data_IF_754657331114
#
_entry.id   IF_754657331114
#
_cell.length_a   1.000
_cell.length_b   1.000
_cell.length_c   1.000
_cell.angle_alpha   90.00
_cell.angle_beta   90.00
_cell.angle_gamma   90.00
#
_symmetry.space_group_name_H-M   'P 1'
#
loop_
_entity.id
_entity.type
_entity.pdbx_description
1 polymer ?
#
# COMPACT_ATOMS: atom_id res chain seq x y z
N UNK A 1 -4.42 9.88 0.95
CA UNK A 1 -2.89 8.81 1.39
C UNK A 1 -2.55 10.01 2.75
N UNK A 2 -2.47 11.44 2.59
CA UNK A 2 -1.69 11.86 4.15
C UNK A 2 -2.02 11.10 5.48
N UNK A 3 -3.87 11.71 5.05
CA UNK A 3 -5.10 11.44 6.26
C UNK A 3 -4.72 9.44 6.62
N UNK A 4 -4.43 9.05 5.67
CA UNK A 4 -4.48 7.36 6.31
C UNK A 4 -3.22 7.17 6.72
N UNK A 5 -2.07 7.76 6.29
CA UNK A 5 -0.88 7.65 6.87
C UNK A 5 -0.66 8.47 8.57
N UNK A 6 -1.40 9.40 8.18
CA UNK A 6 -1.64 10.15 9.75
C UNK A 6 -1.98 9.17 10.73
N UNK A 7 -3.72 8.21 10.44
CA UNK A 7 -4.32 7.59 11.20
C UNK A 7 -3.49 6.55 11.27
N UNK A 8 -2.98 5.82 10.35
CA UNK A 8 -1.55 4.88 10.64
C UNK A 8 -0.84 5.13 11.58
N UNK A 9 -0.53 6.29 11.65
CA UNK A 9 0.35 6.41 12.88
C UNK A 9 -0.24 6.81 14.16
N UNK A 10 -1.18 7.77 13.96
CA UNK A 10 -1.94 7.90 15.47
C UNK A 10 -2.47 6.37 16.29
N UNK A 11 -3.00 5.18 14.81
CA UNK A 11 -3.01 3.74 15.61
C UNK A 11 -1.81 3.28 16.38
N UNK A 12 -0.33 3.72 15.74
CA UNK A 12 1.05 2.95 16.27
C UNK A 12 1.41 1.69 15.05
N UNK A 13 1.01 2.13 14.09
CA UNK A 13 1.33 1.33 13.13
C UNK A 13 3.03 1.23 13.10
N UNK A 14 3.67 0.11 12.40
CA UNK A 14 4.86 0.26 12.27
C UNK A 14 5.38 -0.03 10.84
N UNK A 15 6.38 -0.34 10.30
CA UNK A 15 6.73 -0.29 9.01
C UNK A 15 6.57 0.83 7.72
N UNK A 16 5.42 1.78 8.32
CA UNK A 16 4.75 2.86 7.10
C UNK A 16 5.92 3.05 6.33
N UNK A 17 5.28 2.45 4.79
CA UNK A 17 5.86 2.82 3.58
C UNK A 17 5.08 3.56 2.92
N UNK A 18 5.81 4.29 2.11
CA UNK A 18 4.90 5.54 1.08
C UNK A 18 5.44 5.53 -0.41
N UNK A 19 4.97 5.08 -1.04
CA UNK A 19 5.36 5.28 -2.56
C UNK A 19 6.55 4.80 -2.46
N UNK A 20 6.92 3.30 -2.53
CA UNK A 20 8.24 3.00 -2.58
C UNK A 20 8.51 2.90 -3.99
N UNK A 21 10.03 3.05 -3.95
CA UNK A 21 10.63 3.52 -5.43
C UNK A 21 11.21 2.17 -5.69
N UNK A 22 10.97 1.69 -7.02
CA UNK A 22 11.51 0.27 -7.56
C UNK A 22 13.55 0.88 -8.25
N UNK A 23 14.11 0.27 -7.75
CA UNK A 23 15.87 1.40 -8.22
C UNK A 23 16.40 -0.75 -9.13
N UNK A 24 17.01 0.19 -10.00
CA UNK A 24 17.76 -1.47 -10.85
C UNK A 24 19.05 -1.10 -9.90
N UNK A 25 19.91 -2.78 -10.65
CA UNK A 25 21.23 -2.48 -10.10
C UNK A 25 22.08 -1.88 -10.01
N UNK A 26 22.32 -0.57 -10.93
CA UNK A 26 22.85 0.61 -10.67
C UNK A 26 22.00 1.80 -9.47
N UNK A 27 21.47 1.41 -8.92
CA UNK A 27 20.63 2.70 -8.07
C UNK A 27 19.94 3.61 -8.85
N UNK A 28 19.95 3.31 -9.76
CA UNK A 28 18.81 3.97 -10.77
C UNK A 28 16.97 3.69 -10.55
N UNK A 29 16.47 4.89 -10.17
CA UNK A 29 15.00 4.92 -10.48
C UNK A 29 14.06 4.40 -11.24
N UNK A 30 13.67 3.06 -11.48
CA UNK A 30 12.85 3.11 -12.48
C UNK A 30 11.31 2.54 -12.61
N UNK A 31 10.84 3.06 -11.40
CA UNK A 31 9.34 3.04 -11.30
C UNK A 31 8.92 3.12 -9.73
N UNK A 32 7.58 2.93 -9.38
CA UNK A 32 6.89 2.80 -7.73
C UNK A 32 6.62 1.54 -7.98
N UNK A 33 6.65 1.02 -7.05
CA UNK A 33 6.38 -0.09 -6.06
C UNK A 33 4.80 0.03 -6.25
N UNK A 34 3.98 -1.27 -6.24
CA UNK A 34 2.21 -1.23 -5.19
C UNK A 34 2.66 -2.28 -4.35
N UNK A 35 1.59 -1.76 -3.21
CA UNK A 35 0.48 -0.75 -2.83
C UNK A 35 1.63 0.21 -2.43
N UNK A 36 0.63 1.92 -2.51
CA UNK A 36 1.06 3.29 -2.69
C UNK A 36 1.16 3.00 -1.00
N UNK A 37 0.86 2.41 -0.25
CA UNK A 37 0.99 3.01 1.37
C UNK A 37 0.91 1.21 1.16
N UNK A 38 1.95 0.92 2.74
CA UNK A 38 1.90 -0.35 3.24
C UNK A 38 2.00 0.01 5.01
N UNK A 39 1.75 -0.58 5.83
CA UNK A 39 1.81 -0.52 6.93
C UNK A 39 1.87 -2.16 8.37
N UNK A 40 2.66 -2.20 9.60
CA UNK A 40 1.81 -3.42 9.90
C UNK A 40 1.10 -2.96 10.93
N UNK A 41 -0.35 -3.35 11.51
CA UNK A 41 -0.90 -2.91 12.80
C UNK A 41 -0.22 -3.42 13.99
N UNK A 42 -0.43 -2.74 14.92
CA UNK A 42 0.56 -2.66 16.40
C UNK A 42 -0.22 -4.21 16.63
N UNK A 43 -1.39 -3.92 17.39
CA UNK A 43 -2.57 -4.80 18.04
C UNK A 43 -2.38 -6.16 17.36
N UNK A 44 -2.56 -6.22 15.81
CA UNK A 44 -2.87 -7.83 15.34
C UNK A 44 -1.78 -7.82 14.64
N UNK A 45 -0.63 -7.37 14.32
CA UNK A 45 0.50 -7.64 13.19
C UNK A 45 0.55 -7.84 12.01
N UNK A 46 -1.03 -8.01 11.72
CA UNK A 46 -1.75 -7.76 10.13
C UNK A 46 -1.09 -6.57 9.66
N UNK A 47 -0.43 -7.25 8.25
CA UNK A 47 -0.42 -5.79 7.30
C UNK A 47 -1.72 -5.33 6.52
N UNK A 48 -1.82 -4.22 6.18
CA UNK A 48 -2.31 -3.47 5.89
C UNK A 48 -1.48 -2.55 4.23
N UNK A 49 -2.68 -2.95 3.47
CA UNK A 49 -1.93 -2.61 1.69
C UNK A 49 -3.24 -1.78 1.61
N UNK A 50 -2.62 -0.08 1.34
CA UNK A 50 -3.36 1.06 0.98
C UNK A 50 -3.23 0.88 -0.83
N UNK A 51 -3.77 1.21 -1.51
CA UNK A 51 -4.13 1.90 -2.93
C UNK A 51 -4.44 2.91 -3.20
N UNK A 52 -4.63 3.84 -4.11
CA UNK A 52 -4.91 5.03 -4.81
C UNK A 52 -5.39 4.62 -6.09
N UNK A 53 -6.31 4.74 -6.83
CA UNK A 53 -7.07 4.72 -7.93
C UNK A 53 -7.52 5.61 -8.45
N UNK A 54 -7.53 6.12 -10.25
CA UNK A 54 -8.47 6.87 -10.71
C UNK A 54 -10.19 6.31 -10.53
N UNK A 55 -11.21 6.77 -10.31
CA UNK A 55 -12.31 6.27 -11.20
C UNK A 55 -12.26 5.42 -12.78
N UNK A 56 -11.01 6.78 -13.23
CA UNK A 56 -11.01 6.53 -14.60
C UNK A 56 -10.34 4.98 -14.84
N UNK A 57 -9.70 4.25 -13.81
CA UNK A 57 -8.82 2.74 -13.89
C UNK A 57 -9.10 1.61 -12.91
N UNK A 58 -9.02 1.00 -14.11
CA UNK A 58 -9.41 -0.57 -13.64
C UNK A 58 -8.47 -1.31 -12.75
N UNK A 59 -7.24 -1.01 -12.42
CA UNK A 59 -6.39 -2.01 -12.27
C UNK A 59 -6.56 -1.94 -10.59
N UNK A 60 -6.99 -1.61 -9.68
CA UNK A 60 -7.00 -1.05 -8.08
C UNK A 60 -7.57 -3.20 -7.88
N UNK A 61 -8.23 -3.62 -8.27
CA UNK A 61 -9.32 -4.93 -7.97
C UNK A 61 -8.35 -5.85 -8.54
N UNK A 62 -7.00 -5.57 -9.53
CA UNK A 62 -6.48 -6.51 -9.86
C UNK A 62 -4.99 -6.87 -8.71
N UNK A 63 -4.69 -5.72 -8.57
CA UNK A 63 -3.66 -5.69 -7.26
C UNK A 63 -4.15 -6.23 -6.21
N UNK A 64 -5.29 -5.53 -5.62
CA UNK A 64 -5.99 -6.06 -4.57
C UNK A 64 -5.95 -7.80 -4.47
N UNK A 65 -6.41 -8.31 -5.46
CA UNK A 65 -6.47 -10.01 -5.92
C UNK A 65 -5.23 -10.11 -5.58
N UNK A 66 -4.13 -10.14 -5.83
CA UNK A 66 -2.43 -10.27 -5.98
C UNK A 66 -1.97 -10.20 -4.62
N UNK A 67 -2.20 -8.61 -3.97
CA UNK A 67 -1.69 -8.70 -2.53
C UNK A 67 -2.26 -9.66 -1.84
N UNK A 68 -3.49 -10.32 -1.97
CA UNK A 68 -4.24 -11.41 -0.97
C UNK A 68 -3.95 -12.86 -1.31
N UNK A 69 -3.68 -12.75 -2.44
CA UNK A 69 -2.78 -14.52 -2.71
C UNK A 69 -0.93 -14.28 -2.03
N UNK A 70 -0.68 -13.37 -1.82
CA UNK A 70 0.62 -12.98 -1.42
C UNK A 70 0.66 -13.41 0.18
N UNK A 71 -0.50 -12.43 0.55
CA UNK A 71 -0.38 -12.13 1.95
C UNK A 71 -2.02 -12.50 2.60
N UNK A 72 -2.92 -13.57 2.55
CA UNK A 72 -4.27 -14.07 2.46
C UNK A 72 -4.94 -13.27 3.45
N UNK A 73 -3.47 -12.70 4.88
CA UNK A 73 -4.17 -12.51 6.58
C UNK A 73 -4.30 -10.84 6.38
N UNK A 74 -3.92 -10.01 5.32
CA UNK A 74 -3.68 -8.88 5.23
C UNK A 74 -4.99 -8.06 4.65
N UNK A 75 -4.91 -6.58 5.34
CA UNK A 75 -5.97 -6.02 4.60
C UNK A 75 -5.97 -5.08 3.76
N UNK A 76 -6.38 -5.24 2.48
CA UNK A 76 -6.47 -4.43 1.36
C UNK A 76 -7.73 -3.63 1.36
N UNK A 77 -7.24 -2.06 1.38
CA UNK A 77 -8.19 -0.90 1.34
C UNK A 77 -8.09 -0.17 -0.48
N UNK A 78 -8.85 -0.06 -1.17
CA UNK A 78 -8.66 0.21 -2.43
C UNK A 78 -9.37 1.51 -2.45
N UNK A 79 -9.33 2.49 -2.29
CA UNK A 79 -9.38 4.17 -2.40
C UNK A 79 -9.58 4.77 -3.94
N UNK A 80 -10.50 5.38 -4.38
CA UNK A 80 -11.00 5.68 -5.43
C UNK A 80 -10.74 7.52 -5.56
N UNK A 81 -9.41 8.04 -6.48
CA UNK A 81 -9.03 9.75 -6.11
C UNK A 81 -9.52 9.94 -7.24
N UNK A 82 -9.70 11.18 -7.75
CA UNK A 82 -10.18 12.06 -8.49
C UNK A 82 -9.83 13.63 -8.48
#
# INVERSE_FOLDING_TARGET
MQDDVAYLRSMGAKDIRINQQQVNNQMCRVGICRPDVQATLRDSNKRIYIEYDRASSNRGAGHASRALSNDPDAIVILRTVD
#
